data_IF_448566102194
#
_entry.id   IF_448566102194
#
_cell.length_a   1.000
_cell.length_b   1.000
_cell.length_c   1.000
_cell.angle_alpha   90.00
_cell.angle_beta   90.00
_cell.angle_gamma   90.00
#
_symmetry.space_group_name_H-M   'P 1'
#
loop_
_entity.id
_entity.type
_entity.pdbx_description
1 polymer ?
#
# COMPACT_ATOMS: atom_id res chain seq x y z
N UNK A 1 -16.73 -15.34 -0.77
CA UNK A 1 -16.87 -14.19 -1.62
C UNK A 1 -16.29 -13.77 -2.58
N UNK A 2 -16.92 -13.19 -4.31
CA UNK A 2 -16.01 -13.18 -5.36
C UNK A 2 -15.33 -11.99 -4.95
N UNK A 3 -14.41 -11.63 -5.86
CA UNK A 3 -13.39 -10.43 -6.08
C UNK A 3 -14.33 -9.21 -6.58
N UNK A 4 -15.45 -9.03 -7.10
CA UNK A 4 -16.63 -7.91 -7.29
C UNK A 4 -17.29 -8.04 -6.79
N UNK A 5 -17.83 -9.13 -5.77
CA UNK A 5 -18.36 -8.67 -4.75
C UNK A 5 -18.00 -8.03 -3.78
N UNK A 6 -16.36 -8.32 -3.80
CA UNK A 6 -15.83 -7.72 -2.02
C UNK A 6 -15.58 -6.08 -2.53
N UNK A 7 -15.09 -5.89 -3.67
CA UNK A 7 -14.83 -4.31 -4.48
C UNK A 7 -15.95 -3.62 -4.32
N UNK A 8 -17.66 -4.43 -4.94
CA UNK A 8 -18.43 -3.49 -4.93
C UNK A 8 -18.53 -2.98 -3.13
N UNK A 9 -18.18 -3.92 -1.97
CA UNK A 9 -18.62 -4.06 -0.59
C UNK A 9 -17.42 -2.83 -0.29
N UNK A 10 -16.76 -2.57 -0.94
CA UNK A 10 -15.36 -1.47 -0.18
C UNK A 10 -15.72 -0.08 -1.13
N UNK A 11 -16.42 0.00 -2.11
CA UNK A 11 -17.02 0.85 -2.89
C UNK A 11 -18.21 1.87 -1.59
N UNK A 12 -18.90 1.00 -1.29
CA UNK A 12 -20.37 0.90 -0.36
C UNK A 12 -19.59 1.41 0.36
N UNK A 13 -18.89 0.92 1.62
CA UNK A 13 -18.11 1.48 2.90
C UNK A 13 -17.41 2.73 2.83
N UNK A 14 -16.89 3.03 1.66
CA UNK A 14 -15.74 4.16 1.17
C UNK A 14 -16.29 5.17 0.75
N UNK A 15 -17.64 5.11 0.58
CA UNK A 15 -18.12 5.84 -0.46
C UNK A 15 -17.49 6.39 -1.87
N UNK A 16 -16.16 5.53 -2.08
CA UNK A 16 -15.05 6.28 -2.84
C UNK A 16 -15.04 5.00 -4.21
N UNK A 17 -14.56 5.42 -4.97
CA UNK A 17 -13.77 4.42 -6.36
C UNK A 17 -12.13 4.72 -6.36
N UNK A 18 -11.88 5.57 -5.63
CA UNK A 18 -10.64 5.61 -5.39
C UNK A 18 -9.96 4.62 -5.07
N UNK A 19 -8.64 4.63 -5.70
CA UNK A 19 -7.58 3.28 -5.83
C UNK A 19 -6.05 3.73 -5.53
N UNK A 20 -5.58 3.83 -3.73
CA UNK A 20 -4.25 4.33 -3.71
C UNK A 20 -2.86 3.70 -4.30
N UNK A 21 -2.39 4.52 -5.18
CA UNK A 21 -0.99 3.86 -5.55
C UNK A 21 0.10 3.46 -4.53
N UNK A 22 0.57 2.27 -4.14
CA UNK A 22 2.30 2.32 -2.92
C UNK A 22 2.76 2.06 -4.45
N UNK A 23 4.25 3.12 -4.63
CA UNK A 23 5.13 3.57 -6.07
C UNK A 23 5.98 3.96 -4.81
N UNK A 24 7.23 3.50 -3.79
CA UNK A 24 7.59 3.73 -2.93
C UNK A 24 9.17 4.18 -3.72
N UNK A 25 9.11 5.51 -4.34
CA UNK A 25 10.50 5.54 -5.08
C UNK A 25 11.46 6.09 -3.74
N UNK A 26 12.24 5.38 -3.46
CA UNK A 26 13.61 5.74 -1.96
C UNK A 26 13.93 7.19 -2.35
N UNK A 27 14.26 7.62 -3.47
CA UNK A 27 14.85 8.69 -3.53
C UNK A 27 13.93 9.83 -3.40
N UNK A 28 12.98 9.97 -3.18
CA UNK A 28 11.79 10.85 -2.78
C UNK A 28 11.34 10.50 -1.25
N UNK A 29 12.30 9.84 -0.57
CA UNK A 29 11.90 9.37 0.65
C UNK A 29 12.00 10.77 1.76
N UNK A 30 11.20 11.19 2.76
CA UNK A 30 11.96 12.18 3.56
C UNK A 30 13.78 11.36 4.51
N UNK A 31 14.28 12.87 4.62
CA UNK A 31 15.28 12.14 5.48
C UNK A 31 15.50 11.54 5.98
N UNK A 32 13.91 11.58 7.18
CA UNK A 32 14.52 10.96 8.23
C UNK A 32 13.88 9.45 8.39
N UNK A 33 13.68 8.78 7.11
CA UNK A 33 13.52 7.26 6.49
C UNK A 33 14.44 6.63 5.90
N UNK A 34 15.81 7.77 5.13
CA UNK A 34 16.52 7.31 4.57
C UNK A 34 17.88 6.89 5.76
N UNK A 35 18.09 5.06 4.69
CA UNK A 35 18.97 4.14 5.75
C UNK A 35 18.18 3.27 6.78
N UNK A 36 16.92 3.78 6.62
CA UNK A 36 15.92 2.30 7.44
C UNK A 36 15.93 1.14 6.42
N UNK A 37 16.36 -0.23 6.77
CA UNK A 37 15.95 -1.22 5.97
C UNK A 37 14.61 -1.71 6.35
N UNK A 38 13.65 -0.88 6.89
CA UNK A 38 12.11 -1.40 6.81
C UNK A 38 11.79 0.02 6.06
N UNK A 39 11.86 0.82 5.68
CA UNK A 39 11.91 2.42 4.98
C UNK A 39 10.50 2.16 4.09
N UNK A 40 10.56 0.78 3.21
CA UNK A 40 9.77 0.77 2.02
C UNK A 40 8.46 0.23 2.69
N UNK A 41 8.24 -0.77 3.93
CA UNK A 41 7.46 -1.08 4.27
C UNK A 41 6.53 -0.30 4.91
N UNK A 42 7.53 0.72 6.18
CA UNK A 42 6.92 1.62 6.80
C UNK A 42 5.85 2.71 6.58
N UNK A 43 6.65 2.99 5.49
CA UNK A 43 6.24 4.31 4.34
C UNK A 43 4.86 3.38 3.56
N UNK A 44 5.03 2.51 3.11
CA UNK A 44 3.73 2.19 2.56
C UNK A 44 2.43 2.16 3.47
N UNK A 45 2.96 1.21 4.76
CA UNK A 45 2.07 1.34 5.55
C UNK A 45 1.46 2.94 6.28
N UNK A 46 2.26 4.05 6.74
CA UNK A 46 1.65 4.73 6.61
C UNK A 46 0.85 5.11 5.87
N UNK A 47 0.82 5.28 4.64
CA UNK A 47 -0.01 5.74 3.66
C UNK A 47 -1.01 5.03 4.08
N UNK A 48 -1.37 3.72 3.74
CA UNK A 48 -2.39 2.81 4.46
C UNK A 48 -3.04 3.43 5.54
N UNK A 49 -2.22 4.04 6.40
CA UNK A 49 -3.03 4.22 7.58
C UNK A 49 -3.99 5.61 7.07
N UNK A 50 -2.95 6.80 6.92
CA UNK A 50 -3.41 7.64 6.79
C UNK A 50 -4.81 7.75 5.28
N UNK A 51 -5.33 6.60 4.79
CA UNK A 51 -6.32 6.45 3.62
C UNK A 51 -7.11 5.38 3.69
N UNK A 52 -7.09 4.61 4.10
CA UNK A 52 -7.39 3.41 4.50
C UNK A 52 -9.25 3.28 4.08
N UNK A 53 -9.73 4.74 5.43
CA UNK A 53 -10.87 4.78 5.39
C UNK A 53 -11.71 5.60 4.05
N UNK A 54 -10.73 6.40 3.11
CA UNK A 54 -11.20 7.12 2.08
C UNK A 54 -11.08 6.29 0.64
N UNK A 55 -10.59 5.46 0.61
CA UNK A 55 -10.37 4.52 -0.83
C UNK A 55 -11.29 2.94 -0.45
N UNK A 56 -11.17 2.67 -1.55
CA UNK A 56 -11.78 1.50 -1.78
C UNK A 56 -10.59 0.04 -2.15
N UNK A 57 -9.40 0.59 -2.74
CA UNK A 57 -8.36 -0.24 -2.83
C UNK A 57 -7.31 0.17 -2.79
N UNK A 58 -6.23 -0.61 -2.42
CA UNK A 58 -4.70 -0.26 -2.78
C UNK A 58 -4.13 -1.13 -4.28
N UNK A 59 -3.02 -0.85 -5.10
CA UNK A 59 -2.79 -1.03 -5.74
C UNK A 59 -1.06 -0.55 -5.66
N UNK A 60 -0.78 -1.48 -4.97
CA UNK A 60 1.47 -1.72 -5.12
C UNK A 60 1.57 -1.83 -6.55
N UNK A 61 3.10 -0.96 -6.89
CA UNK A 61 3.46 -1.53 -7.97
C UNK A 61 4.56 -2.08 -7.52
N UNK A 62 4.82 -3.30 -7.89
CA UNK A 62 5.92 -3.85 -8.10
C UNK A 62 7.23 -3.72 -8.55
N UNK A 63 7.34 -2.55 -9.85
CA UNK A 63 8.55 -2.54 -10.35
C UNK A 63 9.62 -1.89 -9.03
N UNK A 64 8.65 -1.34 -8.38
CA UNK A 64 9.51 -0.14 -7.11
C UNK A 64 10.22 -1.20 -6.67
N UNK A 65 9.60 -2.30 -5.51
CA UNK A 65 9.85 -2.80 -4.78
C UNK A 65 11.02 -3.88 -5.36
N UNK A 66 10.91 -4.17 -6.59
CA UNK A 66 11.82 -5.27 -7.36
C UNK A 66 13.04 -4.46 -7.58
N UNK A 67 12.98 -3.17 -7.88
CA UNK A 67 14.14 -2.34 -8.39
C UNK A 67 15.00 -2.74 -7.11
N UNK A 68 14.63 -2.74 -5.91
CA UNK A 68 15.95 -2.48 -4.98
C UNK A 68 15.90 -4.21 -3.83
N UNK A 69 15.28 -4.74 -4.13
CA UNK A 69 15.16 -6.45 -3.83
C UNK A 69 14.23 -6.58 -2.51
N UNK A 70 13.32 -5.64 -2.47
CA UNK A 70 12.07 -5.63 -1.37
C UNK A 70 10.63 -5.81 -1.39
N UNK A 71 10.94 -7.40 -2.36
CA UNK A 71 9.82 -8.48 -2.70
C UNK A 71 9.06 -8.58 -1.30
N UNK A 72 9.70 -9.06 -0.12
CA UNK A 72 9.39 -9.29 1.05
C UNK A 72 8.85 -8.78 1.66
N UNK A 73 8.83 -7.66 1.50
CA UNK A 73 8.05 -6.14 2.12
C UNK A 73 7.04 -5.68 1.16
N UNK A 74 7.05 -5.77 0.06
CA UNK A 74 5.92 -5.93 -0.58
C UNK A 74 4.71 -7.21 0.16
N UNK A 75 5.11 -8.36 0.08
CA UNK A 75 4.46 -9.47 0.83
C UNK A 75 3.46 -8.92 2.38
N UNK A 76 4.88 -8.35 2.99
CA UNK A 76 4.17 -7.52 4.58
C UNK A 76 3.46 -6.77 4.60
N UNK A 77 3.13 -5.84 3.27
CA UNK A 77 2.30 -4.80 2.78
C UNK A 77 1.11 -5.08 2.67
N UNK A 78 1.16 -6.32 1.77
CA UNK A 78 0.04 -6.95 1.24
C UNK A 78 -0.94 -7.25 2.46
N UNK A 79 0.20 -7.97 3.24
CA UNK A 79 -0.90 -9.15 4.72
C UNK A 79 -1.57 -7.89 5.29
N UNK A 80 -0.62 -6.59 5.54
CA UNK A 80 -0.85 -5.70 6.30
C UNK A 80 -2.30 -5.08 5.94
N UNK A 81 -2.65 -4.77 4.35
CA UNK A 81 -3.88 -4.33 3.47
C UNK A 81 -4.75 -5.33 3.97
N UNK A 82 -4.31 -6.57 3.89
CA UNK A 82 -5.49 -7.90 4.22
C UNK A 82 -6.27 -8.11 5.61
N UNK A 83 -5.26 -7.35 6.54
CA UNK A 83 -5.76 -7.44 8.01
C UNK A 83 -6.47 -6.57 8.72
N UNK A 84 -6.45 -5.44 7.65
CA UNK A 84 -7.54 -3.84 8.23
C UNK A 84 -8.74 -4.72 6.99
#
# INVERSE_FOLDING_TARGET
MSFYQRLNAAWDRSGSMLCVGLDPDVSRFPTSMRGSVDAIEDFCKAIVDATGDLVCAFKPQIAYFAAVGAEKQLENVCEYIRAK
#
